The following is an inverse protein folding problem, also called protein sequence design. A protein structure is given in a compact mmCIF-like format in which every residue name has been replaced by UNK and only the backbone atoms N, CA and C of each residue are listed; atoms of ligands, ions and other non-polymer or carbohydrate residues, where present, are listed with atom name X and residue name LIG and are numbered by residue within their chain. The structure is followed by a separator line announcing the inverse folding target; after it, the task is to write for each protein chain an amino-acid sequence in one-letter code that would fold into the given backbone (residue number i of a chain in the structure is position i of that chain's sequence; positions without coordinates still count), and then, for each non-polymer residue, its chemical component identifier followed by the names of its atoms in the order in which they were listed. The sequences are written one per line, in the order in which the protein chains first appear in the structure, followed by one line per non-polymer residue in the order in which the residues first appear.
data_IF_384003397496
#
_entry.id   IF_384003397496
#
_cell.length_a   1.000
_cell.length_b   1.000
_cell.length_c   1.000
_cell.angle_alpha   90.00
_cell.angle_beta   90.00
_cell.angle_gamma   90.00
#
_symmetry.space_group_name_H-M   'P 1'
#
loop_
_entity.id
_entity.type
_entity.pdbx_description
1 polymer ?
#
# COMPACT_ATOMS: atom_id res chain seq x y z
N UNK A 1 -6.92 -0.62 -11.21
CA UNK A 1 -5.82 0.85 -11.44
C UNK A 1 -6.33 1.23 -12.76
N UNK A 2 -6.74 2.60 -12.92
CA UNK A 2 -6.72 2.78 -14.68
C UNK A 2 -5.60 3.53 -14.88
N UNK A 3 -4.72 4.08 -14.21
CA UNK A 3 -3.72 5.13 -14.36
C UNK A 3 -2.60 4.76 -14.27
N UNK A 4 -1.54 5.11 -15.03
CA UNK A 4 -0.03 4.70 -14.39
C UNK A 4 1.14 5.93 -15.63
N UNK A 5 2.02 6.04 -14.47
CA UNK A 5 2.80 6.99 -15.28
C UNK A 5 3.71 6.18 -16.21
N UNK A 6 3.87 6.58 -17.11
CA UNK A 6 4.74 6.16 -18.93
C UNK A 6 6.34 5.52 -17.95
N UNK A 7 6.70 4.61 -18.66
CA UNK A 7 7.36 3.72 -17.97
C UNK A 7 8.09 3.16 -16.35
N UNK A 8 6.54 2.78 -16.40
CA UNK A 8 6.69 2.13 -14.56
C UNK A 8 6.78 3.21 -13.70
N UNK A 9 6.98 4.50 -13.74
CA UNK A 9 7.61 5.30 -12.86
C UNK A 9 6.72 5.61 -11.52
N UNK A 10 5.56 4.90 -11.33
CA UNK A 10 4.02 4.83 -10.32
C UNK A 10 5.04 3.63 -9.50
N UNK A 11 5.63 2.44 -10.14
CA UNK A 11 6.04 1.36 -9.09
C UNK A 11 7.26 1.22 -8.92
N UNK A 12 7.13 0.47 -7.67
CA UNK A 12 8.56 0.01 -7.17
C UNK A 12 8.26 -1.19 -6.72
N UNK A 13 9.22 -2.08 -6.67
CA UNK A 13 9.59 -3.13 -5.87
C UNK A 13 9.95 -3.14 -4.36
N UNK A 14 9.12 -4.59 -3.98
CA UNK A 14 9.41 -3.72 -2.25
C UNK A 14 9.33 -5.39 -1.54
N UNK A 15 9.61 -5.47 -0.76
CA UNK A 15 9.79 -6.36 0.53
C UNK A 15 8.53 -6.78 1.12
N UNK A 16 7.83 -7.52 1.40
CA UNK A 16 7.06 -8.03 2.23
C UNK A 16 7.46 -8.85 3.42
N UNK A 17 7.07 -8.30 4.15
CA UNK A 17 7.88 -9.22 5.90
C UNK A 17 7.09 -10.75 5.78
N UNK A 18 7.67 -11.26 6.06
CA UNK A 18 7.46 -12.88 6.78
C UNK A 18 6.09 -12.63 7.34
N UNK A 19 5.12 -13.87 7.65
CA UNK A 19 3.95 -13.76 8.36
C UNK A 19 3.06 -13.05 7.75
N UNK A 20 2.77 -12.61 5.82
CA UNK A 20 1.76 -11.68 5.85
C UNK A 20 1.58 -12.88 4.28
N UNK A 21 -0.48 -12.53 4.51
CA UNK A 21 -0.56 -12.96 2.96
C UNK A 21 -1.74 -12.16 2.59
N UNK A 22 -1.18 -11.38 1.44
CA UNK A 22 -1.91 -9.85 1.45
C UNK A 22 -2.52 -9.62 0.01
N UNK A 23 -3.69 -9.69 -0.26
CA UNK A 23 -4.37 -9.12 -1.67
C UNK A 23 -3.46 -7.88 -2.32
N UNK A 24 -4.36 -8.15 -4.07
CA UNK A 24 -3.78 -6.75 -4.84
C UNK A 24 -4.71 -5.83 -3.87
N UNK A 25 -4.52 -4.49 -3.95
CA UNK A 25 -5.06 -3.37 -3.36
C UNK A 25 -5.15 -3.23 -1.99
N UNK A 26 -4.23 -3.73 -1.38
CA UNK A 26 -3.85 -4.04 -0.08
C UNK A 26 -3.28 -2.48 0.32
N UNK A 27 -3.25 -1.80 1.25
CA UNK A 27 -2.62 -0.29 1.83
C UNK A 27 -1.58 -0.81 2.44
N UNK A 28 -0.37 -0.07 2.28
CA UNK A 28 0.79 -0.92 3.40
C UNK A 28 1.39 0.50 3.40
N UNK A 29 2.29 0.08 4.68
CA UNK A 29 2.87 1.11 5.31
C UNK A 29 4.50 0.53 5.39
N UNK A 30 5.51 1.03 5.33
CA UNK A 30 6.83 1.01 5.62
C UNK A 30 8.07 0.91 7.11
N UNK A 31 7.97 -0.44 7.27
CA UNK A 31 8.64 -0.45 8.74
C UNK A 31 10.14 0.15 8.86
N UNK A 32 10.17 1.68 9.53
CA UNK A 32 11.48 2.26 9.76
C UNK A 32 12.77 1.57 9.91
N UNK A 33 12.79 0.40 10.89
CA UNK A 33 14.01 -0.33 11.55
C UNK A 33 14.43 -1.24 10.77
N UNK A 34 13.76 -2.24 9.69
CA UNK A 34 14.01 -3.34 8.70
C UNK A 34 13.95 -2.57 7.49
N UNK A 35 13.25 -1.69 6.98
CA UNK A 35 12.78 -1.38 5.73
C UNK A 35 11.86 -2.16 4.83
N UNK A 36 10.72 -3.02 5.42
CA UNK A 36 9.92 -4.14 5.21
C UNK A 36 9.04 -3.42 5.09
N UNK A 37 7.99 -4.12 3.90
CA UNK A 37 6.68 -3.56 3.86
C UNK A 37 5.59 -4.63 4.41
N UNK A 38 4.81 -3.76 5.51
CA UNK A 38 3.17 -4.38 5.94
C UNK A 38 2.18 -3.60 5.80
N UNK A 39 1.23 -4.57 5.81
CA UNK A 39 -0.64 -4.09 5.86
C UNK A 39 -0.32 -2.91 6.70
N UNK A 40 -1.10 -1.75 6.67
CA UNK A 40 -1.05 -0.19 7.39
C UNK A 40 -1.27 -1.02 8.71
N UNK A 41 -0.77 -0.38 10.11
CA UNK A 41 -1.46 -0.41 11.61
C UNK A 41 -1.64 1.03 12.02
N UNK A 42 -2.58 1.58 12.55
CA UNK A 42 -2.71 2.68 12.97
C UNK A 42 -2.20 2.74 14.17
N UNK A 43 -2.20 1.21 14.65
CA UNK A 43 -2.29 1.71 16.10
C UNK A 43 -0.32 1.67 16.28
N UNK A 44 0.50 1.40 15.34
CA UNK A 44 1.71 1.26 15.18
C UNK A 44 3.11 2.56 15.24
N UNK A 45 3.81 2.34 15.71
CA UNK A 45 5.05 3.33 15.75
C UNK A 45 6.04 2.82 15.03
N UNK A 46 6.03 2.44 14.38
CA UNK A 46 7.21 1.72 13.82
C UNK A 46 7.81 2.06 12.31
N UNK A 47 6.27 3.33 11.89
CA UNK A 47 6.52 3.43 10.39
C UNK A 47 5.22 2.98 9.71
N UNK A 48 4.78 1.66 10.10
CA UNK A 48 3.39 1.36 9.55
C UNK A 48 2.06 1.82 9.48
N UNK A 49 2.25 3.03 10.54
CA UNK A 49 0.95 3.70 10.74
C UNK A 49 0.64 4.14 9.63
N UNK A 50 1.80 5.24 8.58
CA UNK A 50 1.73 5.97 7.61
C UNK A 50 1.51 5.14 6.64
N UNK A 51 0.28 4.61 5.59
CA UNK A 51 0.49 4.67 4.00
C UNK A 51 1.73 5.17 2.89
N UNK A 52 2.13 4.41 2.62
CA UNK A 52 3.71 4.57 1.66
C UNK A 52 2.86 4.06 0.26
N UNK A 53 1.81 3.36 -0.16
CA UNK A 53 1.61 3.18 -1.32
C UNK A 53 0.39 1.79 -1.74
N UNK A 54 0.29 1.38 -2.60
CA UNK A 54 -0.41 -0.05 -2.60
C UNK A 54 -0.20 -1.17 -3.48
N UNK A 55 -0.34 -1.82 -2.98
CA UNK A 55 -0.07 -3.17 -3.46
C UNK A 55 -0.35 -3.45 -4.65
N UNK A 56 0.45 -3.89 -5.83
CA UNK A 56 0.17 -3.74 -7.30
C UNK A 56 -0.45 -5.63 -7.81
N UNK A 57 0.35 -6.28 -6.71
CA UNK A 57 -0.27 -8.00 -6.78
C UNK A 57 -0.15 -8.56 -5.35
N UNK A 58 -0.71 -9.78 -5.66
CA UNK A 58 -1.22 -10.23 -4.64
C UNK A 58 0.37 -11.28 -3.89
N UNK A 59 0.34 -11.40 -2.70
CA UNK A 59 1.67 -11.46 -2.06
C UNK A 59 1.55 -12.51 -1.07
N UNK A 60 1.76 -13.87 -1.24
CA UNK A 60 1.27 -15.04 0.01
C UNK A 60 3.16 -14.96 0.81
N UNK A 61 3.26 -14.13 1.79
CA UNK A 61 4.82 -14.07 2.73
C UNK A 61 4.29 -14.66 4.02
N UNK A 62 3.24 -15.98 3.82
CA UNK A 62 3.56 -16.69 5.21
C UNK A 62 4.29 -17.49 5.60
N UNK A 63 5.72 -17.58 5.21
CA UNK A 63 6.37 -18.92 5.45
C UNK A 63 7.34 -17.69 5.36
N UNK A 64 7.88 -16.91 4.39
CA UNK A 64 8.93 -16.24 4.25
C UNK A 64 9.01 -14.68 3.98
N UNK A 65 9.80 -13.58 3.98
CA UNK A 65 9.70 -12.11 2.97
C UNK A 65 9.67 -12.83 2.12
N UNK A 66 8.82 -11.59 0.96
CA UNK A 66 8.98 -11.74 -0.59
C UNK A 66 9.50 -10.48 -1.34
N UNK A 67 10.32 -10.63 -1.47
CA UNK A 67 11.11 -9.55 -2.69
C UNK A 67 10.38 -8.91 -3.69
N UNK A 68 9.17 -9.65 -4.11
CA UNK A 68 8.93 -9.85 -5.83
C UNK A 68 7.35 -8.87 -5.51
N UNK A 69 7.05 -8.09 -4.72
CA UNK A 69 5.93 -7.49 -4.74
C UNK A 69 6.32 -5.87 -5.44
N UNK A 70 4.85 -5.54 -5.86
CA UNK A 70 5.11 -4.58 -6.54
C UNK A 70 4.00 -3.21 -5.95
N UNK A 71 4.87 -2.24 -5.59
CA UNK A 71 4.14 -1.50 -4.56
C UNK A 71 3.87 -0.18 -6.09
N UNK A 72 2.77 0.69 -5.56
CA UNK A 72 2.24 1.60 -6.42
C UNK A 72 2.84 2.68 -5.77
N UNK A 73 3.29 3.36 -5.95
CA UNK A 73 3.93 4.42 -4.71
C UNK A 73 4.05 6.17 -4.77
N UNK A 74 3.37 6.20 -6.72
CA UNK A 74 3.43 7.59 -7.15
C UNK A 74 2.72 7.43 -8.52
N UNK A 75 1.98 8.89 -8.75
CA UNK A 75 1.70 9.32 -10.01
C UNK A 75 1.12 8.03 -10.66
N UNK A 76 -0.24 7.84 -9.83
CA UNK A 76 -1.27 6.93 -10.28
C UNK A 76 -2.30 7.25 -9.66
N UNK A 77 -3.36 6.50 -10.65
CA UNK A 77 -4.89 6.91 -9.82
C UNK A 77 -5.58 5.79 -9.41
N UNK A 78 -6.17 5.07 -8.75
CA UNK A 78 -6.50 4.17 -7.87
C UNK A 78 -7.93 4.31 -7.52
N UNK A 79 -8.42 3.47 -8.24
CA UNK A 79 -10.02 3.38 -7.75
C UNK A 79 -10.43 2.89 -5.69
N UNK A 80 -11.19 3.54 -5.78
CA UNK A 80 -11.58 3.59 -4.13
C UNK A 80 -11.67 2.11 -3.58
N UNK A 81 -12.70 1.27 -5.01
CA UNK A 81 -13.29 0.05 -4.56
C UNK A 81 -12.07 -1.16 -4.34
N UNK A 82 -10.79 -0.35 -5.09
CA UNK A 82 -10.19 -1.75 -5.28
C UNK A 82 -8.93 -1.63 -4.15
N UNK A 83 -9.04 -0.68 -3.32
CA UNK A 83 -8.15 -0.34 -2.20
C UNK A 83 -8.68 -1.65 -1.08
N UNK A 84 -7.77 -2.25 -0.51
CA UNK A 84 -8.22 -3.60 0.98
C UNK A 84 -7.27 -2.85 1.97
N UNK A 85 -8.34 -3.01 2.97
CA UNK A 85 -8.07 -2.18 4.19
C UNK A 85 -7.72 -3.53 4.92
N UNK A 86 -6.80 -3.59 5.47
CA UNK A 86 -6.24 -4.70 5.94
C UNK A 86 -6.95 -4.85 7.62
N UNK A 87 -7.47 -4.20 8.08
CA UNK A 87 -8.06 -3.98 9.46
C UNK A 87 -9.42 -3.21 9.61
N UNK A 88 -10.16 -3.21 10.14
CA UNK A 88 -11.39 -2.36 10.38
C UNK A 88 -11.23 -1.00 10.76
N UNK A 89 -11.61 -0.17 9.89
CA UNK A 89 -10.97 1.66 9.54
C UNK A 89 -11.90 1.98 9.64
N UNK A 90 -12.33 3.74 10.72
CA UNK A 90 -13.36 4.47 10.15
C UNK A 90 -12.92 5.30 9.76
N UNK A 91 -14.03 5.95 8.86
CA UNK A 91 -14.03 6.78 7.93
C UNK A 91 -13.29 7.44 7.60
N UNK A 92 -12.78 8.22 9.35
CA UNK A 92 -11.55 9.21 9.53
C UNK A 92 -10.41 8.85 8.90
N UNK A 93 -10.07 7.62 9.53
CA UNK A 93 -9.19 6.82 9.67
C UNK A 93 -8.86 6.21 7.69
N UNK A 94 -9.47 5.99 7.13
CA UNK A 94 -9.36 5.67 5.46
C UNK A 94 -9.31 7.15 5.03
N UNK A 95 -9.64 8.03 5.38
CA UNK A 95 -9.57 9.30 4.74
C UNK A 95 -8.20 10.30 4.99
N UNK A 96 -7.81 10.20 6.37
CA UNK A 96 -6.65 9.88 6.47
C UNK A 96 -5.25 9.53 5.48
N UNK A 97 -5.64 8.32 5.63
CA UNK A 97 -4.58 7.30 4.79
C UNK A 97 -4.53 8.04 3.15
N UNK A 98 -6.29 7.91 2.74
CA UNK A 98 -6.03 8.56 1.12
C UNK A 98 -5.23 9.54 1.28
N UNK A 99 -5.25 10.54 1.86
CA UNK A 99 -4.73 11.89 1.68
C UNK A 99 -3.31 11.76 1.56
N UNK A 100 -2.61 10.69 2.81
CA UNK A 100 -1.05 10.64 2.42
C UNK A 100 -1.02 9.68 1.46
N UNK A 101 -1.65 8.43 0.94
CA UNK A 101 -1.18 8.22 -0.51
C UNK A 101 -0.99 9.29 -1.92
N UNK A 102 -2.32 10.23 -1.51
CA UNK A 102 -2.13 11.68 -2.46
C UNK A 102 -1.17 12.25 -2.71
N UNK A 103 -0.39 12.61 -1.23
CA UNK A 103 0.82 13.40 -0.53
C UNK A 103 2.06 12.64 -1.95
N UNK A 104 1.61 11.48 -1.88
CA UNK A 104 2.86 10.95 -2.47
C UNK A 104 2.53 10.49 -4.33
N UNK A 105 1.32 11.15 -5.01
CA UNK A 105 0.80 10.78 -5.98
C UNK A 105 0.16 10.00 -6.28
N UNK A 106 -0.80 9.02 -5.23
CA UNK A 106 -1.39 8.00 -5.26
C UNK A 106 -2.85 8.91 -5.70
N UNK A 107 -3.34 8.72 -6.37
CA UNK A 107 -4.68 9.25 -6.35
C UNK A 107 -5.90 8.35 -6.07
N UNK A 108 -6.66 8.46 -5.22
CA UNK A 108 -7.90 7.48 -4.80
C UNK A 108 -9.24 8.23 -5.12
N UNK A 109 -9.83 7.55 -6.21
CA UNK A 109 -10.86 8.03 -6.63
C UNK A 109 -12.34 7.47 -6.70
N UNK A 110 -13.26 7.38 -6.50
CA UNK A 110 -14.50 7.08 -6.63
C UNK A 110 -15.05 5.66 -7.70
N UNK A 111 -14.45 6.26 -8.95
CA UNK A 111 -14.34 5.48 -9.93
C UNK A 111 -12.96 6.08 -10.86
N UNK A 112 -12.04 5.30 -11.00
CA UNK A 112 -10.87 5.46 -11.75
C UNK A 112 -11.00 5.58 -13.09
#
# INVERSE_FOLDING_TARGET
MKYEAPNRYSRDVATIAAGQNLALGTVLGRNASDGKHYAIDPAATDGTESAVGVLANAIDATNADRSDAILIARHATVAKTALVWPIALTGAQRTAYEQQLAERGVLVRESA
#
